data_IF_590139714463
#
_entry.id   IF_590139714463
#
_cell.length_a   1.000
_cell.length_b   1.000
_cell.length_c   1.000
_cell.angle_alpha   90.00
_cell.angle_beta   90.00
_cell.angle_gamma   90.00
#
_symmetry.space_group_name_H-M   'P 1'
#
loop_
_entity.id
_entity.type
_entity.pdbx_description
1 polymer ?
#
# COMPACT_ATOMS: atom_id res chain seq x y z
N UNK A 1 -17.41 -9.89 -13.60
CA UNK A 1 -16.48 -9.63 -12.29
C UNK A 1 -14.99 -10.37 -12.72
N UNK A 2 -14.46 -9.48 -12.19
CA UNK A 2 -12.98 -9.44 -12.09
C UNK A 2 -12.19 -10.43 -12.06
N UNK A 3 -11.96 -11.34 -12.90
CA UNK A 3 -11.31 -12.52 -12.63
C UNK A 3 -10.35 -12.54 -12.43
N UNK A 4 -9.61 -13.61 -11.49
CA UNK A 4 -8.44 -13.19 -10.59
C UNK A 4 -7.89 -12.00 -9.93
N UNK A 5 -8.96 -11.19 -9.09
CA UNK A 5 -8.35 -10.70 -8.36
C UNK A 5 -9.30 -10.61 -7.11
N UNK A 6 -9.26 -10.76 -6.03
CA UNK A 6 -9.65 -11.50 -4.92
C UNK A 6 -9.53 -9.71 -3.79
N UNK A 7 -10.29 -9.66 -3.00
CA UNK A 7 -10.26 -8.47 -1.76
C UNK A 7 -9.16 -8.94 -0.70
N UNK A 8 -8.04 -8.27 -0.59
CA UNK A 8 -7.21 -8.59 0.28
C UNK A 8 -7.93 -8.34 1.85
N UNK A 9 -7.34 -9.53 2.66
CA UNK A 9 -7.39 -9.60 4.25
C UNK A 9 -6.96 -8.55 4.88
N UNK A 10 -7.24 -7.99 5.87
CA UNK A 10 -6.84 -7.21 6.68
C UNK A 10 -5.24 -7.67 7.49
N UNK A 11 -5.49 -8.46 7.37
CA UNK A 11 -3.89 -9.13 7.81
C UNK A 11 -3.06 -9.11 6.64
N UNK A 12 -3.39 -9.36 5.54
CA UNK A 12 -2.49 -9.30 4.80
C UNK A 12 -2.35 -7.98 3.98
N UNK A 13 -3.15 -7.44 4.26
CA UNK A 13 -2.67 -6.05 3.52
C UNK A 13 -1.97 -5.46 4.92
N UNK A 14 -2.09 -5.15 5.92
CA UNK A 14 -1.58 -5.24 6.97
C UNK A 14 0.37 -5.66 7.05
N UNK A 15 0.61 -6.85 6.45
CA UNK A 15 1.87 -7.47 5.99
C UNK A 15 2.37 -6.93 5.26
N UNK A 16 1.39 -6.00 4.09
CA UNK A 16 1.86 -5.60 2.60
C UNK A 16 2.86 -3.84 3.47
N UNK A 17 2.00 -3.22 4.32
CA UNK A 17 2.25 -2.29 4.92
C UNK A 17 3.46 -2.45 5.63
N UNK A 18 3.54 -3.25 6.59
CA UNK A 18 5.04 -3.50 7.21
C UNK A 18 5.99 -4.10 6.24
N UNK A 19 5.76 -4.41 4.83
CA UNK A 19 7.20 -4.49 4.05
C UNK A 19 7.33 -3.33 3.28
N UNK A 20 6.36 -2.42 3.11
CA UNK A 20 6.38 -1.10 2.78
C UNK A 20 7.81 0.02 3.44
N UNK A 21 7.01 -0.41 4.86
CA UNK A 21 7.85 0.23 6.08
C UNK A 21 9.24 0.09 6.12
N UNK A 22 9.33 -1.47 5.75
CA UNK A 22 10.99 -1.76 6.14
C UNK A 22 11.40 -1.05 5.00
N UNK A 23 10.91 -1.20 3.54
CA UNK A 23 11.68 -0.81 2.72
C UNK A 23 11.99 0.17 2.30
N UNK A 24 10.92 1.52 3.30
CA UNK A 24 11.53 2.74 3.60
C UNK A 24 12.53 3.21 4.29
N UNK A 25 12.32 2.22 5.40
CA UNK A 25 13.37 2.22 6.36
C UNK A 25 15.39 2.23 5.89
N UNK A 26 14.77 1.17 4.74
CA UNK A 26 16.35 0.85 4.25
C UNK A 26 16.58 1.47 2.72
N UNK A 27 15.61 2.34 2.11
CA UNK A 27 15.51 3.01 1.26
C UNK A 27 15.87 2.38 -0.14
N UNK A 28 14.92 1.19 0.62
CA UNK A 28 15.11 -0.20 -1.07
C UNK A 28 13.83 0.23 -1.89
N UNK A 29 14.31 1.32 -3.33
CA UNK A 29 13.37 1.60 -3.88
C UNK A 29 12.69 0.75 -5.07
N UNK A 30 13.93 -0.57 -5.27
CA UNK A 30 13.46 -2.02 -5.78
C UNK A 30 12.27 -2.86 -4.98
N UNK A 31 12.49 -2.70 -3.76
CA UNK A 31 11.49 -3.79 -2.87
C UNK A 31 9.90 -2.58 -2.75
N UNK A 32 10.33 -1.43 -2.75
CA UNK A 32 8.94 -0.52 -2.63
C UNK A 32 7.97 -0.81 -3.84
N UNK A 33 8.82 -0.74 -4.94
CA UNK A 33 7.94 -0.68 -6.13
C UNK A 33 7.77 -2.71 -6.23
N UNK A 34 8.08 -3.21 -5.20
CA UNK A 34 7.51 -5.45 -5.59
C UNK A 34 6.25 -4.89 -4.43
N UNK A 35 6.55 -4.30 -3.63
CA UNK A 35 5.15 -4.25 -2.58
C UNK A 35 4.07 -3.55 -3.01
N UNK A 36 4.36 -2.66 -4.40
CA UNK A 36 2.99 -2.09 -4.87
C UNK A 36 2.83 -3.19 -5.91
N UNK A 37 3.53 -3.49 -6.12
CA UNK A 37 3.41 -4.61 -7.93
C UNK A 37 2.39 -5.70 -7.00
N UNK A 38 2.93 -6.25 -5.99
CA UNK A 38 1.61 -7.16 -5.00
C UNK A 38 0.82 -6.09 -5.05
N UNK A 39 0.38 -5.98 -4.28
CA UNK A 39 -0.53 -5.14 -3.71
C UNK A 39 -1.74 -4.63 -5.23
N UNK A 40 -0.95 -4.46 -6.29
CA UNK A 40 -1.83 -4.22 -7.65
C UNK A 40 -2.71 -5.62 -7.77
N UNK A 41 -2.52 -6.56 -7.44
CA UNK A 41 -3.16 -7.90 -7.20
C UNK A 41 -4.54 -8.50 -7.01
N UNK A 42 -4.74 -6.87 -6.02
CA UNK A 42 -6.03 -7.10 -5.29
C UNK A 42 -7.03 -5.75 -5.67
N UNK A 43 -7.96 -6.50 -5.11
CA UNK A 43 -9.53 -5.74 -5.62
C UNK A 43 -9.84 -4.98 -3.91
N UNK A 44 -9.74 -3.46 -4.01
CA UNK A 44 -9.80 -2.62 -3.30
C UNK A 44 -11.45 -1.54 -3.14
N UNK A 45 -11.74 -1.48 -1.89
CA UNK A 45 -12.62 -0.17 -2.03
C UNK A 45 -12.67 0.65 -2.36
N UNK A 46 -13.75 1.66 -2.47
CA UNK A 46 -13.31 2.74 -2.98
C UNK A 46 -12.20 3.79 -2.45
N UNK A 47 -12.12 3.89 -1.36
CA UNK A 47 -11.19 4.78 -0.62
C UNK A 47 -9.73 3.66 -0.31
N UNK A 48 -10.04 2.89 -0.16
CA UNK A 48 -8.94 2.04 -0.08
C UNK A 48 -8.30 1.99 -1.95
N UNK A 49 -8.87 2.22 -2.80
CA UNK A 49 -8.27 2.41 -4.00
C UNK A 49 -7.70 4.27 -4.05
N UNK A 50 -8.53 4.92 -3.67
CA UNK A 50 -7.72 5.89 -3.49
C UNK A 50 -6.33 6.20 -2.79
N UNK A 51 -6.23 5.50 -1.62
CA UNK A 51 -5.14 5.53 -0.64
C UNK A 51 -4.25 4.47 -1.56
N UNK A 52 -4.71 3.58 -2.29
CA UNK A 52 -3.65 2.62 -3.01
C UNK A 52 -2.33 3.58 -4.23
N UNK A 53 -3.60 4.46 -5.09
CA UNK A 53 -2.93 5.58 -6.06
C UNK A 53 -2.44 6.36 -5.79
N UNK A 54 -2.66 6.78 -4.16
CA UNK A 54 -1.37 8.20 -3.70
C UNK A 54 -0.04 7.29 -2.96
N UNK A 55 -0.15 6.43 -2.82
CA UNK A 55 0.88 5.42 -2.24
C UNK A 55 1.79 5.03 -3.42
N UNK A 56 1.04 4.77 -4.67
CA UNK A 56 2.17 4.61 -5.81
C UNK A 56 2.59 5.36 -6.28
N UNK A 57 1.93 6.80 -6.35
CA UNK A 57 2.75 7.85 -6.60
C UNK A 57 3.32 8.25 -6.11
N UNK A 58 3.32 8.37 -4.68
CA UNK A 58 4.48 8.85 -3.90
C UNK A 58 5.52 7.46 -3.94
N UNK A 59 5.45 6.75 -4.12
CA UNK A 59 6.79 5.57 -4.60
C UNK A 59 7.33 6.11 -5.68
N UNK A 60 6.61 6.08 -6.66
CA UNK A 60 7.40 6.68 -7.89
C UNK A 60 8.30 7.99 -8.06
N UNK A 61 7.70 8.61 -7.10
CA UNK A 61 8.35 10.31 -6.80
C UNK A 61 9.58 9.79 -5.68
N UNK A 62 9.04 8.73 -5.37
CA UNK A 62 10.59 8.48 -4.50
C UNK A 62 10.40 9.65 -3.23
N UNK A 63 9.27 9.66 -2.49
CA UNK A 63 8.62 10.42 -2.18
C UNK A 63 8.57 10.09 -0.09
N UNK A 64 9.43 9.65 0.46
CA UNK A 64 9.34 8.44 1.65
C UNK A 64 8.40 9.28 2.58
N UNK A 65 8.14 10.86 2.26
CA UNK A 65 7.57 11.22 3.66
C UNK A 65 6.08 11.13 3.14
N UNK A 66 5.60 11.24 1.94
CA UNK A 66 4.11 11.07 1.93
C UNK A 66 3.96 9.62 2.36
N UNK A 67 4.87 8.57 1.12
CA UNK A 67 4.26 7.19 1.74
C UNK A 67 4.45 6.81 3.55
N UNK A 68 5.15 7.34 4.07
CA UNK A 68 4.83 6.97 5.24
C UNK A 68 3.37 7.18 6.18
N UNK A 69 3.38 8.81 5.84
CA UNK A 69 1.94 9.56 5.90
C UNK A 69 0.76 8.54 5.32
N UNK A 70 0.95 8.25 4.40
CA UNK A 70 -0.12 7.72 3.58
C UNK A 70 -0.21 6.49 4.38
N UNK A 71 0.52 5.19 4.31
CA UNK A 71 0.45 3.90 5.19
C UNK A 71 0.11 5.00 6.69
N UNK A 72 0.11 5.41 7.29
CA UNK A 72 -0.44 5.42 8.93
C UNK A 72 -1.91 6.35 8.12
N UNK A 73 -2.41 7.07 7.15
CA UNK A 73 -3.57 7.18 7.02
C UNK A 73 -4.31 5.77 7.22
N UNK A 74 -3.67 5.27 6.13
CA UNK A 74 -4.31 4.40 5.36
C UNK A 74 -4.73 3.29 6.45
N UNK A 75 -3.82 2.96 7.96
CA UNK A 75 -4.05 1.75 9.12
C UNK A 75 -4.99 2.19 10.06
N UNK A 76 -4.87 3.80 9.97
CA UNK A 76 -5.80 4.62 10.51
C UNK A 76 -7.54 4.44 10.39
N UNK A 77 -7.80 4.82 9.16
CA UNK A 77 -9.02 4.15 8.55
C UNK A 77 -9.78 2.64 8.62
N UNK A 78 -8.29 2.10 8.62
CA UNK A 78 -8.70 0.57 8.94
C UNK A 78 -8.91 0.38 10.15
N UNK A 79 -8.61 1.03 11.70
CA UNK A 79 -8.68 1.02 12.89
C UNK A 79 -10.20 1.16 12.79
N UNK A 80 -10.38 2.35 12.03
CA UNK A 80 -11.80 2.93 12.56
C UNK A 80 -13.02 2.19 11.64
N UNK A 81 -12.75 1.53 11.20
CA UNK A 81 -13.49 0.42 10.62
C UNK A 81 -14.19 -0.94 11.55
#
# INVERSE_FOLDING_TARGET
EEAGKDHISAAGLQRHFSDMRMALEDLEMDRMEEVIREMNHYHYEDWQEEMYARLKDAVEEIDVDSCETILREWENELSAI
#
